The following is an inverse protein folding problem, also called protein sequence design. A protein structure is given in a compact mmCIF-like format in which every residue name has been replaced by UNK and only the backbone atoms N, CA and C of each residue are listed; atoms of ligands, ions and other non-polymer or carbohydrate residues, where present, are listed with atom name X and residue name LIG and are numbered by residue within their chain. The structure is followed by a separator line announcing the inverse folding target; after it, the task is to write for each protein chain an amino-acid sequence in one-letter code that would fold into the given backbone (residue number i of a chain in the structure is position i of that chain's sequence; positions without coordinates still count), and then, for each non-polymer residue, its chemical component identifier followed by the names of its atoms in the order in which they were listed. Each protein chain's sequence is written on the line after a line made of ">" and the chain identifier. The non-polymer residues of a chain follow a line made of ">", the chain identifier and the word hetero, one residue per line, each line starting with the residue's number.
data_IF_314540217402
#
_entry.id   IF_314540217402
#
_cell.length_a   1.000
_cell.length_b   1.000
_cell.length_c   1.000
_cell.angle_alpha   90.00
_cell.angle_beta   90.00
_cell.angle_gamma   90.00
#
_symmetry.space_group_name_H-M   'P 1'
#
loop_
_entity.id
_entity.type
_entity.pdbx_description
1 polymer ?
#
# COMPACT_ATOMS: atom_id res chain seq x y z
N UNK A 1 -14.73 -7.38 16.09
CA UNK A 1 -13.20 -6.99 16.59
C UNK A 1 -13.34 -6.72 18.32
N UNK A 2 -12.46 -7.05 18.90
CA UNK A 2 -11.96 -6.83 20.40
C UNK A 2 -11.17 -5.77 21.04
N UNK A 3 -11.51 -5.21 21.82
CA UNK A 3 -10.60 -3.78 22.00
C UNK A 3 -10.04 -4.09 22.96
N UNK A 4 -8.38 -3.51 22.99
CA UNK A 4 -7.62 -3.70 24.40
C UNK A 4 -7.59 -2.25 24.07
N UNK A 5 -6.96 -1.83 25.56
CA UNK A 5 -6.34 -0.30 26.08
C UNK A 5 -4.80 -0.51 26.11
N UNK A 6 -4.33 0.89 25.73
CA UNK A 6 -3.08 0.90 25.08
C UNK A 6 -1.75 0.14 26.51
N UNK A 7 -2.43 0.85 27.71
CA UNK A 7 -2.12 -0.10 28.81
C UNK A 7 -1.78 -1.39 29.25
N UNK A 8 -2.18 -2.18 28.10
CA UNK A 8 -2.39 -3.79 28.15
C UNK A 8 -1.93 -3.78 26.63
N UNK A 9 -0.96 -3.18 26.37
CA UNK A 9 -0.27 -3.31 24.96
C UNK A 9 0.26 -4.59 25.00
N UNK A 10 1.20 -4.86 25.95
CA UNK A 10 2.28 -5.87 26.25
C UNK A 10 1.51 -7.45 26.12
N UNK A 11 0.60 -7.17 27.03
CA UNK A 11 -0.51 -8.57 27.12
C UNK A 11 -1.20 -8.93 26.18
N UNK A 12 -1.29 -7.47 25.35
CA UNK A 12 -2.01 -7.88 24.10
C UNK A 12 -1.31 -8.68 22.64
N UNK A 13 -0.07 -8.26 22.74
CA UNK A 13 0.47 -8.95 22.04
C UNK A 13 1.43 -10.22 22.46
N UNK A 14 1.78 -10.53 23.61
CA UNK A 14 2.22 -11.44 23.76
C UNK A 14 1.50 -12.79 23.73
N UNK A 15 -0.11 -12.51 24.79
CA UNK A 15 -0.48 -13.19 25.22
C UNK A 15 -2.08 -13.05 24.08
N UNK A 16 -2.40 -12.38 23.86
CA UNK A 16 -3.69 -12.33 23.03
C UNK A 16 -3.76 -12.29 21.68
N UNK A 17 -2.83 -11.62 21.01
CA UNK A 17 -2.35 -11.68 19.25
C UNK A 17 -1.89 -12.87 18.63
N UNK A 18 -0.94 -13.76 19.26
CA UNK A 18 -0.76 -14.93 19.26
C UNK A 18 -2.17 -16.08 18.75
N UNK A 19 -3.34 -15.95 19.47
CA UNK A 19 -4.36 -17.17 19.87
C UNK A 19 -5.54 -16.29 18.62
N UNK A 20 -5.33 -15.28 17.77
CA UNK A 20 -5.57 -14.63 16.72
C UNK A 20 -5.81 -15.90 15.61
N UNK A 21 -6.66 -16.56 15.11
CA UNK A 21 -6.46 -17.34 14.22
C UNK A 21 -6.71 -16.75 12.55
N UNK A 22 -7.67 -15.70 12.84
CA UNK A 22 -7.64 -14.85 11.40
C UNK A 22 -6.77 -13.87 10.86
N UNK A 23 -6.09 -13.67 9.53
CA UNK A 23 -5.16 -13.04 8.95
C UNK A 23 -5.51 -11.25 9.33
N UNK A 24 -4.65 -10.69 9.90
CA UNK A 24 -5.05 -9.37 10.04
C UNK A 24 -3.95 -8.48 9.33
N UNK A 25 -4.88 -7.61 9.19
CA UNK A 25 -3.75 -6.52 8.13
C UNK A 25 -3.20 -5.76 9.15
N UNK A 26 -3.13 -5.35 10.19
CA UNK A 26 -2.98 -4.38 10.98
C UNK A 26 -3.49 -4.10 11.88
N UNK A 27 -3.14 -3.03 13.12
CA UNK A 27 -3.87 -2.63 14.10
C UNK A 27 -4.40 -1.20 13.56
N UNK A 28 -5.93 -1.20 14.18
CA UNK A 28 -6.45 0.53 14.45
C UNK A 28 -6.68 1.31 16.16
N UNK A 29 -6.10 1.85 16.18
CA UNK A 29 -5.72 2.81 17.47
C UNK A 29 -7.05 3.83 17.47
N UNK A 30 -7.55 3.94 18.11
CA UNK A 30 -8.66 4.73 18.48
C UNK A 30 -9.03 5.28 19.91
N UNK A 31 -9.04 6.82 19.70
CA UNK A 31 -9.38 7.70 21.06
C UNK A 31 -9.95 7.31 21.57
N UNK A 32 -10.19 6.98 23.16
CA UNK A 32 -11.16 6.61 24.24
C UNK A 32 -12.20 7.93 24.16
N UNK A 33 -11.42 9.17 24.18
CA UNK A 33 -12.85 10.28 25.02
C UNK A 33 -13.21 10.90 23.61
N UNK A 34 -13.12 10.50 22.00
CA UNK A 34 -13.77 11.28 21.47
C UNK A 34 -14.94 10.91 20.44
N UNK A 35 -15.64 11.48 20.10
CA UNK A 35 -17.24 10.91 19.66
C UNK A 35 -16.78 10.52 17.92
N UNK A 36 -17.58 9.14 17.64
CA UNK A 36 -18.10 8.88 16.59
C UNK A 36 -17.65 9.64 16.02
N UNK A 37 -17.30 9.66 14.40
CA UNK A 37 -17.63 10.74 13.51
C UNK A 37 -17.63 9.80 12.17
N UNK A 38 -18.36 10.25 11.50
CA UNK A 38 -18.82 9.85 9.72
C UNK A 38 -17.89 10.41 8.86
N UNK A 39 -17.19 9.30 8.20
CA UNK A 39 -16.29 9.80 7.36
C UNK A 39 -14.79 9.70 8.21
N UNK A 40 -13.77 10.56 7.56
CA UNK A 40 -12.42 10.36 7.85
C UNK A 40 -12.44 10.50 9.64
N UNK A 41 -11.57 9.91 10.19
CA UNK A 41 -11.18 10.66 11.52
C UNK A 41 -9.74 10.52 11.57
N UNK A 42 -9.30 11.63 11.91
CA UNK A 42 -8.10 12.37 11.32
C UNK A 42 -6.94 11.98 12.71
N UNK A 43 -7.61 11.66 13.66
CA UNK A 43 -7.35 10.88 15.50
C UNK A 43 -7.04 9.34 15.33
N UNK A 44 -7.80 9.06 14.35
CA UNK A 44 -8.03 7.41 14.61
C UNK A 44 -6.82 6.69 13.72
N UNK A 45 -5.92 5.93 14.13
CA UNK A 45 -4.89 5.57 13.16
C UNK A 45 -4.52 4.23 13.17
N UNK A 46 -4.13 3.62 11.96
CA UNK A 46 -4.16 2.63 11.32
C UNK A 46 -3.09 2.08 10.72
N UNK A 47 -2.12 1.77 11.89
CA UNK A 47 -0.89 0.86 11.63
C UNK A 47 -0.73 -0.58 10.95
N UNK A 48 0.02 -1.05 9.82
CA UNK A 48 -0.07 -2.08 8.82
C UNK A 48 1.67 -2.12 9.06
N UNK A 49 1.73 -3.69 8.77
CA UNK A 49 3.66 -3.79 9.13
C UNK A 49 3.99 -3.31 7.56
N UNK A 50 5.16 -3.73 7.17
CA UNK A 50 5.57 -2.74 5.41
C UNK A 50 5.45 -3.81 4.66
N UNK A 51 5.37 -5.23 4.50
CA UNK A 51 4.46 -5.76 3.90
C UNK A 51 3.31 -6.10 3.81
N UNK A 52 2.65 -5.21 3.89
CA UNK A 52 1.16 -5.00 3.97
C UNK A 52 0.70 -3.68 3.55
N UNK A 53 1.88 -2.43 3.38
CA UNK A 53 1.79 -1.51 3.00
C UNK A 53 2.23 -1.34 1.21
N UNK A 54 0.63 -1.54 0.59
CA UNK A 54 0.33 -2.10 -0.60
C UNK A 54 -0.52 -0.84 -1.55
N UNK A 55 -0.04 -0.79 -3.04
CA UNK A 55 -1.06 0.45 -3.47
C UNK A 55 -1.52 -0.16 -4.67
N UNK A 56 -2.86 0.22 -5.09
CA UNK A 56 -3.63 -0.39 -6.07
C UNK A 56 -3.20 0.28 -7.42
N UNK A 57 -2.35 0.14 -8.35
CA UNK A 57 -2.33 0.80 -9.81
C UNK A 57 -2.98 0.28 -11.12
N UNK A 58 -3.34 1.40 -12.11
CA UNK A 58 -3.91 0.95 -13.05
C UNK A 58 -2.72 0.71 -13.65
N UNK A 59 -2.42 -0.58 -14.13
CA UNK A 59 -1.41 -1.34 -15.11
C UNK A 59 -1.36 -0.98 -16.76
N UNK A 60 -0.69 0.18 -17.01
CA UNK A 60 -0.78 -0.35 -18.95
C UNK A 60 0.49 -0.67 -19.49
N UNK A 61 0.34 -0.83 -20.60
CA UNK A 61 1.56 -1.67 -21.13
C UNK A 61 1.92 -0.37 -22.59
N UNK A 62 2.82 0.59 -22.40
CA UNK A 62 3.22 1.75 -22.55
C UNK A 62 4.51 1.68 -23.29
N UNK A 63 5.05 2.31 -24.37
CA UNK A 63 6.65 2.66 -24.11
C UNK A 63 7.05 3.50 -22.98
N UNK A 64 8.38 3.06 -22.99
CA UNK A 64 8.91 4.14 -21.99
C UNK A 64 8.89 5.55 -22.56
N UNK A 65 8.92 6.74 -21.71
CA UNK A 65 8.90 8.19 -22.54
C UNK A 65 10.41 8.59 -22.70
N UNK A 66 10.40 8.61 -23.67
CA UNK A 66 11.45 9.37 -24.74
C UNK A 66 11.59 11.00 -24.07
N UNK A 67 12.92 11.59 -24.65
CA UNK A 67 12.80 12.68 -25.03
C UNK A 67 11.85 13.84 -26.04
N UNK A 68 11.45 14.62 -26.22
CA UNK A 68 10.25 14.79 -27.31
C UNK A 68 11.05 14.60 -28.89
N UNK A 69 10.77 14.09 -30.00
CA UNK A 69 11.38 13.93 -31.06
C UNK A 69 12.44 12.76 -31.07
N UNK A 70 12.56 12.02 -30.30
CA UNK A 70 12.94 10.57 -29.59
C UNK A 70 12.32 9.43 -30.64
N UNK A 71 12.51 8.51 -31.30
CA UNK A 71 12.15 7.31 -31.46
C UNK A 71 11.27 6.72 -30.02
N UNK A 72 10.37 5.84 -29.82
CA UNK A 72 9.46 5.11 -28.75
C UNK A 72 10.61 4.53 -28.10
N UNK A 73 10.93 4.50 -26.83
CA UNK A 73 11.07 3.04 -26.04
C UNK A 73 10.94 1.94 -25.96
N UNK A 74 11.63 1.40 -25.54
CA UNK A 74 11.10 -0.26 -25.26
C UNK A 74 9.63 -0.17 -24.52
N UNK A 75 9.07 -0.76 -24.70
CA UNK A 75 7.46 -1.22 -23.76
C UNK A 75 8.00 -1.63 -22.54
N UNK A 76 7.25 -1.26 -21.60
CA UNK A 76 7.30 -1.25 -19.90
C UNK A 76 5.47 -1.39 -19.51
N UNK A 77 5.38 -2.18 -18.56
CA UNK A 77 4.30 -1.73 -17.57
C UNK A 77 4.50 -0.66 -16.93
N UNK A 78 3.60 0.48 -17.46
CA UNK A 78 3.17 1.31 -16.31
C UNK A 78 2.34 1.61 -15.68
N UNK A 79 2.86 2.36 -14.11
CA UNK A 79 1.96 2.01 -13.00
C UNK A 79 1.11 3.70 -12.88
N UNK A 80 -0.47 3.44 -12.59
CA UNK A 80 -0.84 5.22 -12.31
C UNK A 80 -1.68 5.05 -11.37
N UNK A 81 -1.68 5.73 -10.49
CA UNK A 81 -2.58 6.33 -9.73
C UNK A 81 -3.90 7.57 -9.97
N UNK A 82 -4.79 7.89 -9.49
CA UNK A 82 -5.81 9.15 -9.84
C UNK A 82 -6.01 9.90 -8.67
N UNK A 83 -6.23 11.24 -9.46
CA UNK A 83 -6.91 12.58 -8.85
C UNK A 83 -7.49 12.98 -9.38
N UNK A 84 -8.85 12.93 -8.87
CA UNK A 84 -10.43 14.17 -9.86
C UNK A 84 -10.47 13.20 -11.19
N UNK A 85 -10.29 12.52 -11.29
CA UNK A 85 -10.93 11.60 -12.54
C UNK A 85 -9.58 11.46 -13.49
N UNK A 86 -8.34 11.93 -13.03
CA UNK A 86 -7.10 11.70 -14.01
C UNK A 86 -5.59 10.94 -13.51
N UNK A 87 -5.32 10.45 -14.53
CA UNK A 87 -4.28 9.45 -14.30
C UNK A 87 -3.04 10.01 -13.66
N UNK A 88 -2.35 9.47 -13.02
CA UNK A 88 -0.93 10.19 -12.81
C UNK A 88 0.06 9.08 -12.70
N UNK A 89 0.73 9.20 -14.08
CA UNK A 89 1.78 8.34 -13.68
C UNK A 89 3.08 8.17 -11.89
N UNK A 90 3.57 7.23 -11.55
CA UNK A 90 4.28 7.36 -10.83
C UNK A 90 5.62 6.13 -10.60
N UNK A 91 5.16 4.97 -11.69
CA UNK A 91 6.36 4.29 -11.58
C UNK A 91 6.14 3.34 -13.19
N UNK A 92 7.22 3.11 -13.45
CA UNK A 92 7.31 1.84 -14.48
C UNK A 92 7.92 0.24 -14.29
N UNK A 93 7.70 -0.69 -14.63
CA UNK A 93 8.18 -2.47 -14.32
C UNK A 93 8.69 -2.26 -15.86
N UNK A 94 9.56 -2.61 -16.33
CA UNK A 94 10.26 -3.27 -17.27
C UNK A 94 9.97 -4.82 -17.35
N UNK A 95 9.40 -4.86 -18.44
CA UNK A 95 9.05 -6.22 -19.09
C UNK A 95 9.71 -7.48 -18.47
N UNK A 96 10.69 -7.69 -18.81
CA UNK A 96 11.57 -8.67 -18.39
C UNK A 96 12.00 -8.58 -16.60
N UNK A 97 11.46 -7.93 -16.16
CA UNK A 97 11.38 -7.93 -14.39
C UNK A 97 10.58 -9.14 -13.83
N UNK A 98 8.90 -9.55 -14.83
CA UNK A 98 7.76 -9.92 -14.78
C UNK A 98 7.77 -11.14 -15.69
N UNK A 99 7.53 -12.01 -14.84
CA UNK A 99 7.03 -13.64 -16.09
C UNK A 99 5.34 -12.64 -16.70
N UNK A 100 5.11 -13.26 -17.54
CA UNK A 100 3.95 -13.07 -18.59
C UNK A 100 2.72 -13.98 -17.25
N UNK A 101 2.19 -13.41 -16.42
CA UNK A 101 1.23 -13.68 -15.80
C UNK A 101 -0.03 -13.63 -16.58
N UNK A 102 -1.02 -14.35 -16.69
CA UNK A 102 -2.34 -14.49 -17.09
C UNK A 102 -3.16 -13.37 -16.69
N UNK A 103 -3.39 -12.97 -15.93
CA UNK A 103 -3.54 -11.70 -15.17
C UNK A 103 -2.87 -10.34 -15.70
N UNK A 104 -1.83 -10.42 -16.53
CA UNK A 104 -1.29 -9.06 -16.95
C UNK A 104 -1.89 -8.62 -17.96
N UNK A 105 -3.24 -7.59 -17.71
CA UNK A 105 -4.08 -7.43 -19.32
C UNK A 105 -3.44 -5.80 -19.32
N UNK A 106 -3.55 -4.95 -19.87
CA UNK A 106 -3.46 -3.44 -20.94
C UNK A 106 -4.52 -3.31 -19.80
N UNK A 107 -4.53 -1.79 -18.66
CA UNK A 107 -6.03 -1.58 -18.07
C UNK A 107 -6.11 -2.12 -16.86
N UNK A 108 -5.48 -3.42 -16.22
CA UNK A 108 -6.12 -3.94 -15.12
C UNK A 108 -5.66 -3.11 -13.96
N UNK A 109 -6.43 -3.17 -12.85
CA UNK A 109 -6.12 -2.49 -11.56
C UNK A 109 -5.21 -3.44 -10.86
N UNK A 110 -4.24 -3.56 -10.31
CA UNK A 110 -2.88 -4.37 -10.01
C UNK A 110 -2.43 -3.75 -8.03
N UNK A 111 -2.65 -4.51 -6.98
CA UNK A 111 -2.00 -4.63 -5.62
C UNK A 111 -0.84 -5.11 -6.23
N UNK A 112 0.18 -3.57 -5.92
CA UNK A 112 1.51 -3.37 -5.79
C UNK A 112 2.18 -3.30 -4.15
N UNK A 113 3.22 -4.50 -3.88
CA UNK A 113 4.09 -3.88 -2.79
C UNK A 113 5.39 -2.86 -3.29
N UNK A 114 5.80 -2.51 -2.13
CA UNK A 114 6.78 -1.75 -2.99
C UNK A 114 8.16 -1.95 -2.70
N UNK A 115 9.25 -2.88 -3.18
CA UNK A 115 10.05 -3.89 -2.39
C UNK A 115 11.76 -2.82 -2.66
N UNK A 116 11.81 -2.57 -0.97
CA UNK A 116 12.74 -2.03 -0.63
C UNK A 116 14.26 -2.26 -0.26
N UNK A 117 14.11 -3.64 -0.44
CA UNK A 117 15.42 -4.07 -0.26
C UNK A 117 16.32 -4.85 -1.42
N UNK A 118 15.30 -4.68 -2.76
CA UNK A 118 15.76 -5.22 -3.95
C UNK A 118 16.58 -3.37 -4.25
N UNK A 119 17.44 -3.81 -5.18
CA UNK A 119 17.96 -2.96 -6.08
C UNK A 119 18.08 -3.08 -7.57
N UNK A 120 17.41 -1.83 -8.42
CA UNK A 120 16.36 -1.34 -7.61
C UNK A 120 15.21 -1.29 -7.25
N UNK A 121 15.10 -0.60 -6.05
CA UNK A 121 13.99 -0.77 -6.02
C UNK A 121 12.92 -0.44 -6.91
N UNK A 122 11.60 -1.36 -6.35
CA UNK A 122 10.41 -1.38 -7.83
C UNK A 122 8.81 -1.61 -6.67
N UNK A 123 7.86 -1.46 -7.24
CA UNK A 123 6.51 -2.36 -7.18
C UNK A 123 6.42 -3.38 -8.34
N UNK A 124 6.59 -3.90 -6.94
CA UNK A 124 6.21 -5.84 -6.90
C UNK A 124 4.61 -5.77 -7.49
N UNK A 125 4.11 -6.35 -8.47
CA UNK A 125 2.96 -7.08 -8.72
C UNK A 125 2.42 -8.22 -7.92
N UNK A 126 1.13 -8.05 -7.03
CA UNK A 126 1.11 -9.26 -6.22
C UNK A 126 -0.11 -9.92 -6.55
N UNK A 127 -1.02 -9.20 -7.05
CA UNK A 127 -2.59 -10.15 -7.67
C UNK A 127 -3.24 -8.58 -8.11
N UNK A 128 -4.60 -9.12 -9.29
CA UNK A 128 -5.12 -8.53 -9.82
C UNK A 128 -6.46 -8.17 -8.54
N UNK A 129 -6.61 -6.87 -8.68
CA UNK A 129 -7.69 -6.39 -8.35
C UNK A 129 -9.22 -5.99 -8.92
N UNK A 130 -9.57 -7.62 -9.28
CA UNK A 130 -11.12 -7.99 -9.50
C UNK A 130 -12.25 -7.01 -9.20
N UNK A 131 -11.60 -6.60 -7.57
CA UNK A 131 -13.17 -6.26 -6.85
C UNK A 131 -13.22 -4.58 -6.93
N UNK A 132 -12.18 -3.75 -7.86
CA UNK A 132 -11.85 -2.49 -7.92
C UNK A 132 -12.15 -2.01 -9.58
N UNK A 133 -12.53 -1.04 -10.16
CA UNK A 133 -12.97 -0.26 -11.02
C UNK A 133 -11.70 0.81 -11.32
N UNK A 134 -11.10 1.11 -9.77
CA UNK A 134 -10.08 2.29 -10.17
C UNK A 134 -9.36 2.04 -9.54
N UNK A 135 -8.06 2.54 -9.70
CA UNK A 135 -6.35 2.46 -8.82
C UNK A 135 -6.91 3.76 -7.68
N UNK A 136 -5.70 3.11 -6.52
CA UNK A 136 -5.70 4.48 -5.63
C UNK A 136 -5.78 5.68 -5.78
N UNK A 137 -6.41 6.53 -4.84
CA UNK A 137 -6.07 7.73 -5.20
C UNK A 137 -4.29 8.47 -4.83
N UNK A 138 -4.19 9.82 -5.63
CA UNK A 138 -3.12 9.77 -5.47
C UNK A 138 -2.52 10.33 -4.37
N UNK A 139 -3.42 10.78 -3.39
CA UNK A 139 -2.78 11.51 -2.20
C UNK A 139 -3.01 10.03 -0.67
N UNK A 140 -3.29 8.73 -1.06
CA UNK A 140 -3.35 7.60 -0.48
C UNK A 140 -2.29 6.71 -0.96
N UNK A 141 -1.55 6.82 -2.05
CA UNK A 141 -0.36 6.22 -2.70
C UNK A 141 0.76 7.02 -1.75
N UNK A 142 0.71 8.53 -2.02
CA UNK A 142 1.77 9.60 -0.97
C UNK A 142 1.55 9.19 0.64
N UNK A 143 0.55 8.49 1.03
CA UNK A 143 0.55 8.47 2.53
C UNK A 143 1.25 7.35 2.63
N UNK A 144 0.85 6.09 1.57
CA UNK A 144 1.39 4.48 1.85
C UNK A 144 3.08 5.05 1.57
N UNK A 145 3.67 5.80 0.94
CA UNK A 145 4.88 5.97 1.03
C UNK A 145 5.69 6.42 1.80
N UNK A 146 4.91 7.50 2.66
CA UNK A 146 5.26 8.03 4.02
C UNK A 146 5.33 6.71 4.99
N UNK A 147 4.23 5.74 4.72
CA UNK A 147 4.33 4.70 6.16
C UNK A 147 5.23 3.84 5.99
N UNK A 148 5.64 3.19 4.32
CA UNK A 148 6.71 2.56 3.90
C UNK A 148 8.01 3.17 4.49
N UNK A 149 8.73 4.48 4.49
CA UNK A 149 9.92 5.17 4.71
C UNK A 149 9.92 5.62 5.70
N UNK A 150 8.47 5.59 6.92
CA UNK A 150 8.85 5.33 8.64
C UNK A 150 8.74 4.33 8.83
N UNK A 151 8.24 3.08 8.28
CA UNK A 151 8.24 1.89 8.70
C UNK A 151 8.04 1.48 10.11
N UNK A 152 7.25 2.06 10.87
CA UNK A 152 7.33 2.00 11.96
C UNK A 152 6.74 0.69 12.74
N UNK A 153 7.78 -0.13 13.91
CA UNK A 153 7.27 -1.30 14.11
C UNK A 153 6.29 -1.07 14.82
N UNK A 154 5.99 -2.36 15.48
CA UNK A 154 5.19 -2.99 16.46
C UNK A 154 5.22 -2.46 17.66
N UNK A 155 6.41 -3.25 17.80
CA UNK A 155 7.26 -3.05 19.51
C UNK A 155 7.02 -1.15 19.61
N UNK A 156 7.52 -0.64 18.79
CA UNK A 156 7.58 1.07 19.26
C UNK A 156 6.79 1.53 20.22
N UNK A 157 5.38 1.18 19.46
CA UNK A 157 4.17 1.24 20.57
C UNK A 157 4.57 0.91 22.10
N UNK A 158 5.20 0.19 22.53
CA UNK A 158 5.23 -0.17 24.00
C UNK A 158 6.28 1.07 24.45
N UNK A 159 7.28 1.82 23.93
CA UNK A 159 7.85 3.10 24.62
C UNK A 159 7.01 4.29 24.58
N UNK A 160 5.38 4.22 23.25
CA UNK A 160 4.62 5.29 24.05
C UNK A 160 3.54 4.87 24.68
N UNK A 161 4.02 4.27 25.98
CA UNK A 161 2.63 3.99 26.86
C UNK A 161 2.36 5.11 27.89
N UNK A 162 1.80 5.76 28.30
CA UNK A 162 1.38 6.81 29.10
C UNK A 162 2.11 6.50 30.69
#
# INVERSE_FOLDING_TARGET
>A
KTFHMMKDFEVFMDEYLPTVQQKIDGLVFTPLNEPIRLGTHETMFKWKPLEKNTVDFLMKKEPTRETPGCKPGPLAWRLYVQEKGKLYFESEIPLNRISDEPWFEDGAIVECRYMTWEEPMWWKPLKRRRDKTHPNNRRTFYRTIVNIKEDIKMKEFLDCRP
#
